data_IF_619438688282
#
_entry.id   IF_619438688282
#
_cell.length_a   1.000
_cell.length_b   1.000
_cell.length_c   1.000
_cell.angle_alpha   90.00
_cell.angle_beta   90.00
_cell.angle_gamma   90.00
#
_symmetry.space_group_name_H-M   'P 1'
#
loop_
_entity.id
_entity.type
_entity.pdbx_description
1 polymer ?
#
# COMPACT_ATOMS: atom_id res chain seq x y z
N UNK A 1 24.18 -11.24 19.62
CA UNK A 1 24.20 -10.98 18.18
C UNK A 1 23.17 -11.57 17.70
N UNK A 2 22.09 -12.02 17.99
CA UNK A 2 20.72 -13.28 17.04
C UNK A 2 19.51 -11.84 17.60
N UNK A 3 19.42 -10.69 18.44
CA UNK A 3 18.55 -9.94 18.71
C UNK A 3 17.82 -8.80 17.66
N UNK A 4 19.16 -8.44 16.44
CA UNK A 4 18.56 -7.59 15.75
C UNK A 4 17.82 -8.14 14.37
N UNK A 5 18.83 -9.55 13.97
CA UNK A 5 18.02 -9.89 12.71
C UNK A 5 16.55 -10.71 13.34
N UNK A 6 16.33 -11.20 14.30
CA UNK A 6 15.12 -11.92 14.74
C UNK A 6 14.21 -10.68 14.95
N UNK A 7 14.26 -9.24 15.47
CA UNK A 7 13.24 -8.15 15.48
C UNK A 7 13.14 -7.64 14.22
N UNK A 8 13.82 -7.71 13.40
CA UNK A 8 13.83 -7.46 11.79
C UNK A 8 12.99 -8.20 10.95
N UNK A 9 13.07 -9.64 11.30
CA UNK A 9 12.24 -10.70 10.86
C UNK A 9 10.68 -10.31 11.28
N UNK A 10 10.42 -10.51 12.73
CA UNK A 10 9.54 -10.38 12.85
C UNK A 10 8.67 -9.11 12.10
N UNK A 11 9.40 -7.63 12.51
CA UNK A 11 9.20 -6.26 11.82
C UNK A 11 8.46 -7.01 10.65
N UNK A 12 8.85 -7.14 9.98
CA UNK A 12 9.22 -7.37 8.63
C UNK A 12 7.66 -8.65 7.73
N UNK A 13 7.69 -9.17 9.03
CA UNK A 13 6.54 -10.42 8.33
C UNK A 13 5.39 -9.91 8.79
N UNK A 14 5.47 -8.87 9.93
CA UNK A 14 3.91 -8.30 10.49
C UNK A 14 3.44 -7.16 9.61
N UNK A 15 4.84 -6.71 8.56
CA UNK A 15 4.79 -5.46 7.48
C UNK A 15 4.54 -6.13 6.41
N UNK A 16 4.76 -7.25 5.89
CA UNK A 16 4.07 -8.14 4.87
C UNK A 16 2.92 -8.44 4.58
N UNK A 17 2.28 -8.72 5.53
CA UNK A 17 0.91 -8.88 6.01
C UNK A 17 0.02 -8.01 5.66
N UNK A 18 0.25 -6.59 6.09
CA UNK A 18 0.05 -5.21 5.84
C UNK A 18 -0.45 -4.71 4.02
N UNK A 19 0.84 -5.25 3.43
CA UNK A 19 1.36 -4.57 2.47
C UNK A 19 0.44 -5.71 1.15
N UNK A 20 0.71 -7.21 1.81
CA UNK A 20 -0.53 -7.88 1.09
C UNK A 20 -1.64 -7.43 1.17
N UNK A 21 -2.02 -7.04 2.27
CA UNK A 21 -4.34 -6.70 2.31
C UNK A 21 -3.83 -5.23 1.78
N UNK A 22 -3.61 -4.34 1.48
CA UNK A 22 -3.27 -3.15 0.91
C UNK A 22 -3.40 -3.33 -0.51
N UNK A 23 -2.47 -4.11 -1.66
CA UNK A 23 -2.47 -4.78 -2.65
C UNK A 23 -4.16 -5.26 -3.02
N UNK A 24 -4.60 -6.66 -1.93
CA UNK A 24 -5.84 -6.68 -2.43
C UNK A 24 -6.71 -6.32 -2.51
N UNK A 25 -6.57 -5.00 -1.79
CA UNK A 25 -7.59 -3.82 -0.97
C UNK A 25 -7.34 -2.74 -2.59
N UNK A 26 -6.50 -2.53 -3.18
CA UNK A 26 -5.97 -1.81 -4.31
C UNK A 26 -6.66 -2.26 -5.67
N UNK A 27 -6.76 -3.89 -5.64
CA UNK A 27 -6.87 -4.86 -6.82
C UNK A 27 -8.20 -4.77 -6.50
N UNK A 28 -8.84 -4.87 -5.15
CA UNK A 28 -10.66 -4.55 -5.39
C UNK A 28 -11.04 -3.40 -5.70
N UNK A 29 -10.87 -2.47 -5.31
CA UNK A 29 -10.69 -1.05 -6.02
C UNK A 29 -10.43 -0.99 -7.42
N UNK A 30 -9.66 -1.59 -7.88
CA UNK A 30 -9.78 -1.25 -9.21
C UNK A 30 -10.79 -1.72 -10.08
N UNK A 31 -11.59 -3.23 -9.74
CA UNK A 31 -12.07 -3.92 -9.98
C UNK A 31 -13.94 -3.22 -9.71
N UNK A 32 -14.05 -2.90 -8.62
CA UNK A 32 -14.85 -2.30 -8.19
C UNK A 32 -15.23 -0.84 -9.21
N UNK A 33 -14.20 -0.09 -9.77
CA UNK A 33 -14.13 1.11 -10.56
C UNK A 33 -14.38 0.81 -12.11
N UNK A 34 -14.16 -0.80 -12.58
CA UNK A 34 -14.98 -1.13 -13.74
C UNK A 34 -16.30 -1.72 -13.44
N UNK A 35 -16.96 -1.36 -12.95
CA UNK A 35 -18.84 -1.75 -12.30
C UNK A 35 -19.38 -0.42 -11.99
N UNK A 36 -20.23 0.11 -13.51
CA UNK A 36 -20.53 1.81 -12.81
C UNK A 36 -21.76 1.83 -11.74
N UNK A 37 -21.71 0.69 -10.66
CA UNK A 37 -22.98 0.78 -9.78
C UNK A 37 -22.48 0.64 -8.24
N UNK A 38 -20.90 0.34 -8.38
CA UNK A 38 -20.40 -0.07 -6.91
C UNK A 38 -19.47 1.35 -6.29
N UNK A 39 -19.99 2.53 -7.07
CA UNK A 39 -19.50 4.01 -6.76
C UNK A 39 -19.62 3.80 -4.84
N UNK A 40 -20.55 3.22 -4.65
CA UNK A 40 -20.17 3.10 -3.13
C UNK A 40 -19.80 2.50 -2.16
N UNK A 41 -19.52 1.16 -2.86
CA UNK A 41 -18.58 -0.22 -2.52
C UNK A 41 -16.95 0.85 -2.71
N UNK A 42 -16.54 1.90 -3.86
CA UNK A 42 -15.28 2.30 -3.76
C UNK A 42 -15.34 2.90 -2.50
N UNK A 43 -16.23 3.83 -2.50
CA UNK A 43 -15.92 4.38 -1.19
C UNK A 43 -15.61 3.70 0.15
N UNK A 44 -16.34 2.94 0.53
CA UNK A 44 -16.42 1.95 1.83
C UNK A 44 -14.44 1.42 1.68
N UNK A 45 -14.49 0.75 0.28
CA UNK A 45 -13.01 0.65 0.32
C UNK A 45 -11.84 1.55 0.65
N UNK A 46 -11.84 2.84 -0.06
CA UNK A 46 -11.05 4.33 -0.20
C UNK A 46 -11.07 4.36 1.94
N UNK A 47 -12.07 4.08 2.18
CA UNK A 47 -11.70 4.63 3.50
C UNK A 47 -11.16 3.21 4.41
N UNK A 48 -11.64 2.20 3.71
CA UNK A 48 -10.38 0.99 4.32
C UNK A 48 -9.06 1.05 4.36
N UNK A 49 -8.54 1.49 2.96
CA UNK A 49 -7.30 2.10 2.59
C UNK A 49 -6.89 3.05 3.46
N UNK A 50 -7.57 3.95 3.44
CA UNK A 50 -7.48 5.21 4.55
C UNK A 50 -6.82 4.79 5.98
N UNK A 51 -7.41 3.81 6.92
CA UNK A 51 -7.15 2.95 8.11
C UNK A 51 -5.85 1.96 8.31
N UNK A 52 -5.87 1.41 6.73
CA UNK A 52 -4.41 0.47 6.46
C UNK A 52 -3.64 1.43 6.55
N UNK A 53 -3.37 2.55 5.58
CA UNK A 53 -2.40 3.57 5.75
C UNK A 53 -2.04 3.86 7.01
N UNK A 54 -2.88 4.50 8.20
CA UNK A 54 -2.82 5.02 9.32
C UNK A 54 -1.93 3.95 10.15
N UNK A 55 -2.88 2.68 10.28
CA UNK A 55 -1.72 2.04 10.58
C UNK A 55 -0.08 1.57 9.92
N UNK A 56 0.20 1.62 8.85
CA UNK A 56 1.67 1.71 8.28
C UNK A 56 2.75 2.78 8.69
N UNK A 57 1.50 3.74 8.51
CA UNK A 57 2.34 5.24 9.04
C UNK A 57 3.29 4.94 10.48
N UNK A 58 1.94 4.54 11.45
CA UNK A 58 2.01 4.18 12.81
C UNK A 58 3.28 2.88 12.91
N UNK A 59 3.24 2.24 12.47
CA UNK A 59 4.26 1.24 12.17
C UNK A 59 5.62 1.35 11.24
N UNK A 60 5.55 2.82 10.79
CA UNK A 60 6.94 2.48 10.00
C UNK A 60 7.61 3.83 11.43
N UNK A 61 7.06 4.62 11.94
CA UNK A 61 7.34 5.55 12.80
C UNK A 61 8.24 4.76 13.52
N UNK A 62 7.35 3.94 14.73
CA UNK A 62 8.11 2.62 15.61
C UNK A 62 8.97 1.58 15.22
N UNK A 63 8.93 1.48 13.81
CA UNK A 63 10.10 0.83 13.12
C UNK A 63 11.54 1.54 12.90
N UNK A 64 11.46 2.34 12.80
CA UNK A 64 12.44 3.40 11.94
C UNK A 64 13.80 3.70 12.72
N UNK A 65 13.90 3.27 14.07
CA UNK A 65 15.09 3.25 14.45
C UNK A 65 15.47 1.83 14.39
N UNK A 66 15.11 0.72 14.21
CA UNK A 66 15.19 -0.17 13.57
C UNK A 66 15.74 -0.68 12.50
N UNK A 67 14.83 -0.16 11.12
CA UNK A 67 15.52 -0.02 9.95
C UNK A 67 16.83 0.16 9.70
N UNK A 68 17.17 1.62 10.68
CA UNK A 68 18.04 2.45 10.84
C UNK A 68 19.76 1.66 11.26
N UNK A 69 19.64 0.85 12.82
CA UNK A 69 20.24 -0.19 13.12
C UNK A 69 20.46 -1.17 12.21
N UNK A 70 19.45 -1.92 11.46
CA UNK A 70 20.00 -2.59 10.17
C UNK A 70 20.31 -2.40 9.22
N UNK A 71 20.30 -1.25 8.67
CA UNK A 71 21.10 -0.66 7.44
C UNK A 71 22.51 -0.23 7.96
N UNK A 72 22.72 0.41 9.35
CA UNK A 72 24.22 0.38 10.14
C UNK A 72 24.94 -1.00 10.31
N UNK A 73 24.13 -1.67 11.01
CA UNK A 73 24.87 -2.85 11.60
C UNK A 73 25.11 -4.52 10.47
N UNK A 74 24.13 -4.29 9.18
CA UNK A 74 23.77 -5.26 8.06
C UNK A 74 25.75 -5.74 7.42
N UNK A 75 26.41 -4.61 7.14
CA UNK A 75 27.70 -5.03 6.80
C UNK A 75 28.54 -5.70 7.95
N UNK A 76 28.24 -6.09 8.81
CA UNK A 76 29.29 -6.24 10.27
C UNK A 76 28.61 -7.71 10.67
N UNK A 77 27.60 -8.32 10.00
CA UNK A 77 26.37 -9.70 10.28
C UNK A 77 27.16 -10.39 9.67
N UNK A 78 27.57 -12.16 10.31
CA UNK A 78 28.20 -12.87 9.03
C UNK A 78 26.80 -13.26 8.54
N UNK A 79 26.97 -13.59 7.13
CA UNK A 79 25.87 -14.36 5.81
C UNK A 79 25.76 -15.55 6.64
N UNK A 80 24.36 -15.84 7.25
CA UNK A 80 23.81 -17.01 7.90
C UNK A 80 22.37 -16.70 7.40
N UNK A 81 21.32 -17.84 6.88
CA UNK A 81 20.34 -17.91 6.21
C UNK A 81 19.31 -17.15 7.03
N UNK A 82 19.08 -16.85 8.34
CA UNK A 82 18.81 -15.75 8.76
C UNK A 82 18.72 -14.47 8.57
N UNK A 83 19.79 -13.83 7.82
CA UNK A 83 20.15 -12.53 7.26
C UNK A 83 19.83 -12.80 6.06
N UNK A 84 19.87 -13.78 5.56
CA UNK A 84 19.41 -14.44 3.84
C UNK A 84 18.17 -14.14 3.98
N UNK A 85 16.91 -14.76 4.79
CA UNK A 85 15.90 -14.47 4.67
C UNK A 85 14.73 -13.23 5.17
N UNK A 86 15.75 -12.46 6.15
CA UNK A 86 15.36 -10.70 6.25
C UNK A 86 15.67 -9.79 5.03
N UNK A 87 16.48 -10.58 4.07
CA UNK A 87 17.02 -9.82 2.67
C UNK A 87 15.64 -10.06 1.83
N UNK A 88 15.31 -11.47 1.86
CA UNK A 88 13.83 -11.93 1.06
C UNK A 88 13.44 -11.12 1.18
N UNK A 89 12.73 -10.80 2.37
CA UNK A 89 11.01 -10.52 2.93
C UNK A 89 12.07 -8.62 2.54
N UNK A 90 12.31 -8.21 2.66
CA UNK A 90 12.65 -6.36 2.36
C UNK A 90 12.56 -6.49 0.63
N UNK A 91 13.20 -7.40 -0.10
CA UNK A 91 13.31 -7.77 -1.44
C UNK A 91 11.89 -8.01 -2.29
N UNK A 92 10.74 -8.68 -1.07
CA UNK A 92 9.30 -9.11 -1.64
C UNK A 92 8.79 -7.39 -0.96
N UNK A 93 8.78 -7.20 0.08
CA UNK A 93 8.15 -5.74 0.28
C UNK A 93 8.33 -4.87 -0.63
N UNK A 94 9.34 -4.66 -0.95
CA UNK A 94 9.94 -3.87 -2.36
C UNK A 94 9.27 -3.75 -3.60
N UNK A 95 8.82 -5.31 -3.73
CA UNK A 95 7.79 -5.72 -5.47
C UNK A 95 6.80 -5.44 -5.09
N UNK A 96 5.65 -5.79 -3.69
CA UNK A 96 4.62 -4.91 -3.26
C UNK A 96 4.66 -3.31 -3.58
N UNK A 97 5.38 -3.02 -2.70
CA UNK A 97 5.41 -1.43 -3.15
C UNK A 97 5.57 -1.04 -4.23
N UNK A 98 6.25 -1.34 -5.30
CA UNK A 98 6.35 -1.15 -6.64
C UNK A 98 4.96 -1.75 -7.11
N UNK A 99 4.52 -2.57 -6.94
CA UNK A 99 3.40 -3.15 -7.75
C UNK A 99 1.81 -2.10 -6.92
N UNK A 100 2.17 -1.89 -6.03
CA UNK A 100 0.82 -1.08 -5.39
C UNK A 100 0.90 -0.27 -6.00
N UNK A 101 1.91 0.98 -6.55
CA UNK A 101 2.47 1.89 -6.89
C UNK A 101 1.65 2.40 -8.24
N UNK A 102 2.13 1.22 -8.73
CA UNK A 102 1.64 0.90 -10.29
C UNK A 102 0.14 0.53 -10.32
N UNK A 103 -0.50 0.08 -9.48
CA UNK A 103 -2.29 0.33 -9.31
C UNK A 103 -2.84 1.22 -8.93
N UNK A 104 -1.65 2.23 -7.83
CA UNK A 104 -2.30 3.91 -7.34
C UNK A 104 -2.63 4.29 -9.03
N UNK A 105 -1.40 4.46 -9.59
CA UNK A 105 -1.22 5.47 -10.90
C UNK A 105 -2.42 4.93 -12.18
N UNK A 106 -3.30 3.43 -11.74
CA UNK A 106 -3.78 2.73 -12.51
C UNK A 106 -5.30 3.02 -12.44
N UNK A 107 -5.51 3.58 -11.03
CA UNK A 107 -6.81 4.15 -10.41
C UNK A 107 -6.82 5.62 -10.72
N UNK A 108 -6.26 6.05 -10.89
CA UNK A 108 -5.53 7.59 -11.06
C UNK A 108 -6.41 7.71 -12.08
N UNK A 109 -5.91 7.02 -13.20
CA UNK A 109 -6.12 7.15 -14.55
C UNK A 109 -7.53 6.87 -14.88
N UNK A 110 -8.47 5.98 -14.53
CA UNK A 110 -9.66 5.12 -14.13
C UNK A 110 -10.43 6.10 -13.76
N UNK A 111 -10.32 6.72 -12.79
CA UNK A 111 -10.96 7.87 -12.04
C UNK A 111 -11.13 9.49 -12.99
N UNK A 112 -10.05 9.37 -13.71
CA UNK A 112 -9.99 10.59 -15.05
C UNK A 112 -10.72 9.88 -16.05
N UNK A 113 -10.87 8.72 -16.54
CA UNK A 113 -11.65 8.45 -17.57
C UNK A 113 -13.36 8.20 -17.00
N UNK A 114 -13.49 8.29 -15.52
CA UNK A 114 -14.82 8.25 -15.05
C UNK A 114 -15.51 9.78 -15.30
N UNK A 115 -14.36 10.32 -14.91
CA UNK A 115 -14.90 12.00 -14.36
C UNK A 115 -15.15 12.93 -16.17
N UNK A 116 -14.67 12.14 -17.06
CA UNK A 116 -14.55 12.68 -18.43
C UNK A 116 -15.83 12.04 -19.34
N UNK A 117 -16.29 11.31 -19.04
CA UNK A 117 -17.31 10.32 -19.58
C UNK A 117 -18.26 11.50 -20.03
N UNK A 118 -19.39 11.53 -21.14
CA UNK A 118 -20.09 12.52 -21.61
C UNK A 118 -21.56 11.97 -21.23
N UNK A 119 -22.17 11.07 -20.55
CA UNK A 119 -23.52 10.71 -19.98
C UNK A 119 -23.50 10.65 -18.42
N UNK A 120 -24.21 11.73 -18.01
CA UNK A 120 -24.98 12.12 -16.84
C UNK A 120 -24.30 13.05 -16.39
N UNK A 121 -23.84 14.50 -16.98
CA UNK A 121 -22.53 15.46 -16.64
C UNK A 121 -22.96 15.90 -15.62
N UNK A 122 -23.58 15.88 -14.49
CA UNK A 122 -23.47 17.32 -13.36
C UNK A 122 -23.13 16.71 -11.91
N UNK A 123 -23.89 15.25 -11.70
CA UNK A 123 -24.18 15.00 -10.72
C UNK A 123 -22.89 14.11 -10.61
N UNK A 124 -22.76 12.85 -11.61
CA UNK A 124 -21.36 12.04 -12.14
C UNK A 124 -20.12 12.68 -11.37
N UNK A 125 -20.05 13.87 -12.15
CA UNK A 125 -18.82 14.36 -12.41
C UNK A 125 -18.65 15.22 -10.92
N UNK A 126 -19.10 16.04 -10.42
CA UNK A 126 -18.70 15.91 -9.14
C UNK A 126 -18.27 14.92 -7.92
N UNK A 127 -19.42 13.83 -8.22
CA UNK A 127 -18.74 12.49 -7.02
C UNK A 127 -17.72 12.11 -7.59
N UNK A 128 -17.24 11.46 -9.22
CA UNK A 128 -16.03 11.45 -9.71
C UNK A 128 -15.06 12.12 -9.24
N UNK A 129 -15.28 13.48 -9.14
CA UNK A 129 -14.09 14.37 -8.95
C UNK A 129 -13.65 14.18 -7.51
N UNK A 130 -14.67 14.45 -6.67
CA UNK A 130 -14.66 14.42 -4.99
C UNK A 130 -13.96 12.87 -5.03
N UNK A 131 -13.86 11.79 -5.63
CA UNK A 131 -13.61 10.48 -5.25
C UNK A 131 -12.16 10.24 -5.55
N UNK A 132 -11.44 10.82 -7.08
CA UNK A 132 -10.45 11.50 -7.23
C UNK A 132 -9.76 12.14 -6.39
N UNK A 133 -9.96 13.13 -5.55
CA UNK A 133 -9.11 14.31 -4.93
C UNK A 133 -9.47 13.56 -3.24
N UNK A 134 -9.90 12.77 -3.26
CA UNK A 134 -10.26 11.58 -1.81
C UNK A 134 -8.85 11.14 -1.52
N UNK A 135 -9.03 10.01 -3.18
CA UNK A 135 -7.84 8.97 -3.47
C UNK A 135 -6.69 9.60 -3.52
N UNK A 136 -6.56 11.25 -4.19
CA UNK A 136 -5.18 11.53 -4.23
C UNK A 136 -4.85 11.85 -2.99
N UNK A 137 -5.38 12.48 -1.82
CA UNK A 137 -5.14 12.40 -0.65
C UNK A 137 -4.92 11.42 0.52
N UNK A 138 -4.97 10.31 -0.10
CA UNK A 138 -4.22 9.05 0.71
C UNK A 138 -3.08 8.78 -0.31
N UNK A 139 -2.68 8.90 -0.78
CA UNK A 139 -1.06 9.27 -1.60
C UNK A 139 -0.29 8.90 -0.83
#
# INVERSE_FOLDING_TARGET
MTGLVQRMRVHLESQLDMYRSMNALQRQLLRELDHSDGMQKVLDLLEEKNQHLDKLRKNQKQAAPLLEAWRQQKSELPESDEVKNVDELINTMESLALAMRNQDEEMIRRFERIAVSPADKESRDKHSRNMLNAFRALR
#
